data_IF_087660252132
#
_entry.id   IF_087660252132
#
_cell.length_a   1.000
_cell.length_b   1.000
_cell.length_c   1.000
_cell.angle_alpha   90.00
_cell.angle_beta   90.00
_cell.angle_gamma   90.00
#
_symmetry.space_group_name_H-M   'P 1'
#
loop_
_entity.id
_entity.type
_entity.pdbx_description
1 polymer ?
#
# COMPACT_ATOMS: atom_id res chain seq x y z
N UNK A 1 7.14 9.22 -6.63
CA UNK A 1 6.50 8.35 -6.10
C UNK A 1 6.47 7.41 -6.69
N UNK A 2 6.31 6.08 -5.55
CA UNK A 2 6.41 4.43 -5.61
C UNK A 2 5.32 4.22 -6.80
N UNK A 3 5.68 2.99 -6.99
CA UNK A 3 4.44 1.88 -8.05
C UNK A 3 3.49 1.84 -7.04
N UNK A 4 3.53 1.17 -5.61
CA UNK A 4 2.41 0.85 -4.54
C UNK A 4 1.66 2.21 -4.32
N UNK A 5 2.16 3.33 -4.31
CA UNK A 5 1.16 4.34 -3.76
C UNK A 5 0.17 4.52 -5.13
N UNK A 6 0.86 4.25 -6.16
CA UNK A 6 -0.04 4.76 -7.71
C UNK A 6 -0.88 3.04 -7.61
N UNK A 7 -0.89 2.01 -7.18
CA UNK A 7 -2.06 1.39 -7.00
C UNK A 7 -2.47 0.96 -6.24
N UNK A 8 -2.25 1.84 -4.73
CA UNK A 8 -3.59 2.66 -4.23
C UNK A 8 -4.80 3.00 -3.87
N UNK A 9 -3.80 4.07 -5.23
CA UNK A 9 -4.96 4.87 -5.41
C UNK A 9 -5.55 4.49 -6.63
N UNK A 10 -5.46 3.96 -7.30
CA UNK A 10 -6.03 3.13 -8.63
C UNK A 10 -7.01 1.80 -7.92
N UNK A 11 -6.49 0.92 -7.22
CA UNK A 11 -7.47 0.36 -6.25
C UNK A 11 -8.44 0.80 -5.56
N UNK A 12 -8.75 2.09 -4.89
CA UNK A 12 -9.65 2.88 -4.00
C UNK A 12 -10.77 3.55 -5.09
N UNK A 13 -10.39 3.66 -6.38
CA UNK A 13 -11.11 3.58 -7.99
C UNK A 13 -12.35 2.77 -7.91
N UNK A 14 -11.65 1.48 -7.95
CA UNK A 14 -12.63 0.35 -7.94
C UNK A 14 -14.06 0.24 -7.20
N UNK A 15 -15.07 -0.40 -7.70
CA UNK A 15 -16.21 -0.95 -6.65
C UNK A 15 -15.38 -1.45 -5.74
N UNK A 16 -15.93 -1.36 -4.28
CA UNK A 16 -15.89 -2.19 -3.27
C UNK A 16 -16.26 -3.60 -3.71
N UNK A 17 -15.36 -4.35 -2.99
CA UNK A 17 -16.12 -5.96 -3.04
C UNK A 17 -14.50 -6.44 -2.55
N UNK A 18 -14.65 -7.74 -1.50
CA UNK A 18 -13.76 -8.11 -0.36
C UNK A 18 -12.31 -8.77 -1.36
N UNK A 19 -11.81 -8.49 -3.15
CA UNK A 19 -11.06 -8.70 -3.47
C UNK A 19 -10.08 -7.16 -3.53
N UNK A 20 -10.96 -6.04 -3.53
CA UNK A 20 -10.26 -4.72 -3.28
C UNK A 20 -10.16 -4.26 -2.03
N UNK A 21 -11.00 -4.72 -1.03
CA UNK A 21 -10.50 -4.39 0.14
C UNK A 21 -9.50 -5.63 0.48
N UNK A 22 -9.35 -6.54 0.30
CA UNK A 22 -8.17 -7.04 0.65
C UNK A 22 -6.97 -6.87 0.23
N UNK A 23 -6.60 -6.23 -1.15
CA UNK A 23 -5.77 -5.95 -1.97
C UNK A 23 -5.21 -4.82 -1.16
N UNK A 24 -6.11 -3.70 -1.12
CA UNK A 24 -5.70 -2.39 -0.29
C UNK A 24 -5.28 -2.64 0.50
N UNK A 25 -5.79 -3.33 1.67
CA UNK A 25 -4.80 -3.84 3.39
C UNK A 25 -3.78 -4.17 2.74
N UNK A 26 -3.52 -5.36 1.86
CA UNK A 26 -2.16 -6.15 1.57
C UNK A 26 -1.00 -4.58 1.28
N UNK A 27 -1.28 -3.88 0.12
CA UNK A 27 -0.67 -3.09 -0.40
C UNK A 27 -0.41 -1.58 0.74
N UNK A 28 -1.26 -1.68 1.78
CA UNK A 28 -1.08 -0.49 2.74
C UNK A 28 0.25 -0.96 3.83
N UNK A 29 -0.08 -2.38 4.07
CA UNK A 29 1.23 -2.81 4.78
C UNK A 29 2.35 -2.98 4.68
N UNK A 30 2.44 -3.37 2.95
CA UNK A 30 3.51 -3.22 2.06
C UNK A 30 4.36 -1.86 2.40
N UNK A 31 3.31 -0.55 2.26
CA UNK A 31 4.19 0.60 2.17
C UNK A 31 4.09 1.01 3.75
N UNK A 32 3.65 0.75 4.90
CA UNK A 32 3.52 0.79 5.93
C UNK A 32 5.15 0.16 6.51
N UNK A 33 5.43 -1.21 6.13
CA UNK A 33 6.70 -1.84 6.52
C UNK A 33 7.84 -1.26 6.26
N UNK A 34 7.70 -0.97 4.41
CA UNK A 34 8.84 -0.47 3.75
C UNK A 34 9.13 0.66 4.51
N UNK A 35 8.33 1.85 4.88
CA UNK A 35 8.29 2.91 5.24
C UNK A 35 8.98 2.82 6.76
N UNK A 36 9.07 1.62 7.81
CA UNK A 36 9.31 1.61 9.39
C UNK A 36 10.74 1.15 8.61
N UNK A 37 11.19 0.32 7.46
CA UNK A 37 12.10 -0.44 7.26
C UNK A 37 13.58 1.00 7.14
N UNK A 38 12.66 1.82 6.44
CA UNK A 38 13.38 3.09 5.99
C UNK A 38 13.76 3.69 6.97
N UNK A 39 12.92 3.69 7.86
CA UNK A 39 13.21 4.55 9.58
C UNK A 39 14.37 3.91 10.23
N UNK A 40 14.32 2.01 10.39
CA UNK A 40 15.10 1.40 10.89
C UNK A 40 16.59 1.62 10.47
N UNK A 41 16.71 1.87 9.19
CA UNK A 41 17.87 1.59 8.53
C UNK A 41 18.17 2.71 8.22
N UNK A 42 17.75 4.20 8.74
CA UNK A 42 18.87 5.53 8.76
C UNK A 42 19.44 5.57 10.27
N UNK A 43 21.08 5.01 9.85
CA UNK A 43 22.22 5.44 10.98
C UNK A 43 22.40 7.04 10.68
#
# INVERSE_FOLDING_TARGET
MSQAAKNLLELRRLPRGALVEHLLREVASDLIAQGIEDLRGGC
#
